data_IF_130950595397
#
_entry.id   IF_130950595397
#
_cell.length_a   1.000
_cell.length_b   1.000
_cell.length_c   1.000
_cell.angle_alpha   90.00
_cell.angle_beta   90.00
_cell.angle_gamma   90.00
#
_symmetry.space_group_name_H-M   'P 1'
#
loop_
_entity.id
_entity.type
_entity.pdbx_description
1 polymer ?
#
# COMPACT_ATOMS: atom_id res chain seq x y z
N UNK A 1 12.76 11.10 -3.05
CA UNK A 1 11.85 10.30 -3.90
C UNK A 1 12.72 9.85 -5.30
N UNK A 2 12.95 8.51 -5.28
CA UNK A 2 13.56 8.32 -6.58
C UNK A 2 12.59 7.95 -8.21
N UNK A 3 10.96 8.26 -8.09
CA UNK A 3 10.15 7.92 -8.90
C UNK A 3 9.31 6.73 -8.26
N UNK A 4 8.56 5.99 -8.91
CA UNK A 4 7.78 5.47 -8.76
C UNK A 4 8.80 3.80 -8.55
N UNK A 5 8.19 2.93 -7.81
CA UNK A 5 8.84 1.95 -7.40
C UNK A 5 8.04 0.74 -7.88
N UNK A 6 8.01 -0.68 -7.84
CA UNK A 6 7.38 -1.93 -7.84
C UNK A 6 7.71 -2.69 -6.57
N UNK A 7 6.34 -2.82 -5.71
CA UNK A 7 6.23 -3.44 -5.12
C UNK A 7 5.58 -4.75 -4.72
N UNK A 8 5.88 -5.58 -3.76
CA UNK A 8 5.20 -7.22 -4.00
C UNK A 8 4.18 -7.16 -3.01
N UNK A 9 2.98 -7.43 -3.35
CA UNK A 9 1.99 -7.67 -2.22
C UNK A 9 2.14 -9.31 -1.78
N UNK A 10 1.85 -8.92 -0.04
CA UNK A 10 2.72 -10.09 0.61
C UNK A 10 1.30 -10.98 1.03
N UNK A 11 0.33 -10.38 0.30
CA UNK A 11 -1.13 -11.59 0.30
C UNK A 11 -1.95 -12.17 -1.01
N UNK A 12 -1.65 -11.24 -2.47
CA UNK A 12 -2.16 -12.19 -3.27
C UNK A 12 -0.66 -12.64 -4.01
N UNK A 13 0.74 -11.73 -4.05
CA UNK A 13 1.55 -12.23 -4.55
C UNK A 13 2.08 -11.25 -5.74
N UNK A 14 1.31 -10.24 -6.13
CA UNK A 14 1.08 -9.56 -7.26
C UNK A 14 2.06 -8.39 -7.20
N UNK A 15 2.53 -7.66 -7.87
CA UNK A 15 3.61 -6.75 -7.84
C UNK A 15 2.22 -5.71 -8.29
N UNK A 16 2.80 -4.33 -7.31
CA UNK A 16 2.00 -3.03 -7.63
C UNK A 16 2.77 -2.04 -7.57
N UNK A 17 2.59 -1.05 -8.02
CA UNK A 17 3.12 0.11 -8.41
C UNK A 17 3.10 1.13 -6.86
N UNK A 18 3.65 1.98 -6.54
CA UNK A 18 4.13 2.60 -5.77
C UNK A 18 4.69 3.88 -6.34
N UNK A 19 4.12 4.55 -6.51
CA UNK A 19 4.26 6.17 -6.99
C UNK A 19 5.09 6.82 -6.36
N UNK A 20 5.65 7.92 -6.55
CA UNK A 20 6.72 8.81 -5.83
C UNK A 20 5.70 9.60 -5.24
N UNK A 21 4.17 10.17 -5.89
CA UNK A 21 3.51 10.81 -4.82
C UNK A 21 3.15 10.09 -3.65
N UNK A 22 2.77 8.52 -3.79
CA UNK A 22 2.23 7.86 -2.42
C UNK A 22 3.76 7.92 -1.70
N UNK A 23 4.58 7.62 -2.63
CA UNK A 23 5.65 7.72 -1.22
C UNK A 23 5.94 8.72 -0.29
N UNK A 24 5.88 9.52 -1.20
CA UNK A 24 5.71 11.47 -0.21
C UNK A 24 4.50 10.91 0.94
N UNK A 25 3.26 10.85 0.66
CA UNK A 25 2.90 10.74 1.49
C UNK A 25 2.91 9.98 2.63
N UNK A 26 3.60 8.88 2.93
CA UNK A 26 4.19 8.23 3.19
C UNK A 26 4.82 8.64 4.08
N UNK A 27 5.99 9.29 3.66
CA UNK A 27 7.11 10.10 4.59
C UNK A 27 6.54 11.39 5.31
N UNK A 28 5.46 12.13 4.92
CA UNK A 28 4.98 12.63 5.31
C UNK A 28 3.95 12.66 6.66
N UNK A 29 3.63 11.32 6.60
CA UNK A 29 2.89 10.97 8.07
C UNK A 29 3.75 9.77 8.40
N UNK A 30 4.81 9.67 8.03
CA UNK A 30 5.42 8.64 9.00
C UNK A 30 4.76 7.28 8.82
N UNK A 31 4.56 6.45 7.48
CA UNK A 31 3.90 5.49 7.65
C UNK A 31 5.09 4.81 7.03
N UNK A 32 4.97 3.52 7.31
CA UNK A 32 5.77 2.39 7.16
C UNK A 32 5.35 1.80 4.91
N UNK A 33 5.92 1.71 4.62
CA UNK A 33 6.05 1.18 3.27
C UNK A 33 4.46 0.27 2.60
N UNK A 34 3.97 0.28 2.16
CA UNK A 34 2.77 -0.59 1.89
C UNK A 34 3.44 -2.20 1.52
N UNK A 35 2.81 -3.14 2.25
CA UNK A 35 3.02 -4.43 1.49
C UNK A 35 1.76 -4.89 1.15
N UNK A 36 0.78 -4.36 0.78
CA UNK A 36 -0.46 -4.90 0.29
C UNK A 36 -0.58 -3.94 -0.98
N UNK A 37 -0.91 -4.88 -2.17
CA UNK A 37 -1.32 -4.31 -3.47
C UNK A 37 -2.65 -3.46 -2.75
N UNK A 38 -3.05 -2.48 -3.93
CA UNK A 38 -4.66 -1.97 -3.38
C UNK A 38 -5.73 -3.12 -3.30
N UNK A 39 -5.35 -3.67 -3.82
CA UNK A 39 -6.66 -4.03 -3.78
C UNK A 39 -7.16 -4.87 -3.14
N UNK A 40 -6.07 -5.50 -2.37
CA UNK A 40 -5.88 -6.42 -0.85
C UNK A 40 -6.04 -5.54 0.11
N UNK A 41 -5.45 -3.85 0.02
CA UNK A 41 -5.96 -3.38 1.36
C UNK A 41 -7.30 -2.67 1.49
N UNK A 42 -7.44 -2.49 0.04
CA UNK A 42 -9.09 -1.91 -0.08
C UNK A 42 -10.37 -3.19 1.02
N UNK A 43 -9.89 -4.31 0.49
CA UNK A 43 -10.49 -5.71 0.93
C UNK A 43 -10.63 -5.56 2.43
N UNK A 44 -8.84 -5.99 2.37
CA UNK A 44 -8.43 -5.48 4.54
C UNK A 44 -9.45 -4.26 5.15
N UNK A 45 -9.35 -3.46 4.47
CA UNK A 45 -9.72 -2.24 4.96
C UNK A 45 -11.51 -2.12 5.47
N UNK A 46 -12.26 -2.69 4.23
CA UNK A 46 -13.61 -2.78 4.72
C UNK A 46 -13.95 -4.24 5.70
N UNK A 47 -12.95 -5.40 5.81
CA UNK A 47 -12.95 -6.49 6.53
C UNK A 47 -12.81 -6.08 8.12
N UNK A 48 -11.53 -4.80 8.09
CA UNK A 48 -11.62 -4.30 9.52
C UNK A 48 -12.40 -3.55 9.84
N UNK A 49 -13.02 -2.27 9.37
CA UNK A 49 -14.24 -1.63 9.44
C UNK A 49 -15.87 -2.48 10.23
N UNK A 50 -15.60 -3.78 9.28
CA UNK A 50 -16.56 -4.34 9.65
C UNK A 50 -16.69 -5.12 11.57
N UNK A 51 -15.59 -5.01 11.68
CA UNK A 51 -15.07 -5.66 13.09
C UNK A 51 -15.28 -4.54 14.09
N UNK A 52 -15.30 -3.79 13.59
CA UNK A 52 -15.52 -2.75 14.47
C UNK A 52 -17.21 -2.37 14.96
#
# INVERSE_FOLDING_TARGET
MEGDKTLSCTDCGNGFIWTEGEQEFYTLNKLADPKRCPACRKARKVWREGKK
#
